data_IF_174639960030
#
_entry.id   IF_174639960030
#
_cell.length_a   1.000
_cell.length_b   1.000
_cell.length_c   1.000
_cell.angle_alpha   90.00
_cell.angle_beta   90.00
_cell.angle_gamma   90.00
#
_symmetry.space_group_name_H-M   'P 1'
#
loop_
_entity.id
_entity.type
_entity.pdbx_description
1 polymer ?
#
# COMPACT_ATOMS: atom_id res chain seq x y z
N UNK A 1 -40.65 62.86 6.97
CA UNK A 1 -40.48 63.32 8.56
C UNK A 1 -39.10 62.87 9.32
N UNK A 2 -38.31 61.47 9.05
CA UNK A 2 -37.46 61.01 10.09
C UNK A 2 -35.82 61.53 9.09
N UNK A 3 -35.54 61.76 8.13
CA UNK A 3 -34.26 62.06 8.04
C UNK A 3 -33.41 63.28 8.34
N UNK A 4 -34.34 63.95 9.03
CA UNK A 4 -33.66 65.64 9.44
C UNK A 4 -33.51 65.43 11.21
N UNK A 5 -34.06 63.85 11.53
CA UNK A 5 -33.75 63.74 13.25
C UNK A 5 -32.92 61.95 13.54
N UNK A 6 -32.86 61.55 12.08
CA UNK A 6 -31.32 60.51 12.01
C UNK A 6 -30.26 61.48 11.72
N UNK A 7 -30.33 62.33 10.86
CA UNK A 7 -28.70 62.98 10.52
C UNK A 7 -28.52 64.61 11.69
N UNK A 8 -29.56 64.78 12.35
CA UNK A 8 -28.85 65.59 13.24
C UNK A 8 -29.08 67.19 12.51
N UNK A 9 -29.49 67.47 11.24
CA UNK A 9 -28.63 68.30 10.50
C UNK A 9 -30.19 69.20 9.68
N UNK A 10 -30.56 69.96 9.23
CA UNK A 10 -31.41 70.99 8.57
C UNK A 10 -31.40 70.57 7.74
N UNK A 11 -32.64 69.77 6.69
CA UNK A 11 -32.90 69.56 5.25
C UNK A 11 -32.28 71.32 4.12
N UNK A 12 -32.01 72.21 4.66
CA UNK A 12 -31.76 73.59 4.24
C UNK A 12 -30.01 73.48 3.95
N UNK A 13 -29.79 73.11 5.16
CA UNK A 13 -27.84 73.16 5.43
C UNK A 13 -27.43 72.23 4.81
N UNK A 14 -27.92 70.89 4.61
CA UNK A 14 -27.86 69.43 3.37
C UNK A 14 -27.25 69.68 1.96
N UNK A 15 -28.72 70.49 1.62
CA UNK A 15 -28.92 71.15 0.25
C UNK A 15 -27.75 72.37 -0.26
N UNK A 16 -27.38 72.95 0.68
CA UNK A 16 -26.25 74.08 0.64
C UNK A 16 -24.90 73.61 0.51
N UNK A 17 -24.77 72.56 1.53
CA UNK A 17 -23.10 71.38 1.71
C UNK A 17 -23.45 70.53 0.76
N UNK A 18 -24.48 70.11 0.32
CA UNK A 18 -24.06 69.27 -1.01
C UNK A 18 -25.33 69.73 -2.17
N UNK A 19 -25.14 69.92 -2.73
CA UNK A 19 -25.99 70.25 -3.91
C UNK A 19 -26.21 69.28 -5.09
N UNK A 20 -27.51 68.63 -5.11
CA UNK A 20 -27.83 67.40 -5.93
C UNK A 20 -27.56 68.14 -7.34
N UNK A 21 -26.47 66.77 -8.02
CA UNK A 21 -26.16 67.14 -9.47
C UNK A 21 -27.78 67.08 -10.48
N UNK A 22 -27.86 68.21 -11.02
CA UNK A 22 -29.27 68.50 -12.07
C UNK A 22 -29.34 67.05 -12.63
N UNK A 23 -28.16 65.82 -13.06
CA UNK A 23 -28.57 64.59 -13.73
C UNK A 23 -28.51 64.09 -12.53
N UNK A 24 -28.74 63.84 -11.22
CA UNK A 24 -29.05 62.92 -10.59
C UNK A 24 -30.76 62.45 -10.63
N UNK A 25 -30.90 61.12 -11.36
CA UNK A 25 -32.13 60.34 -11.43
C UNK A 25 -32.50 59.49 -10.26
N UNK A 26 -33.36 59.82 -8.91
CA UNK A 26 -33.85 59.60 -8.09
C UNK A 26 -34.58 58.02 -8.63
N UNK A 27 -35.25 57.75 -9.43
CA UNK A 27 -35.85 56.33 -9.77
C UNK A 27 -34.96 55.20 -10.09
N UNK A 28 -33.95 55.81 -11.08
CA UNK A 28 -32.61 55.09 -11.05
C UNK A 28 -31.94 54.90 -10.33
N UNK A 29 -31.56 55.40 -9.17
CA UNK A 29 -31.01 55.22 -8.28
C UNK A 29 -31.72 54.78 -7.03
N UNK A 30 -32.82 54.53 -7.07
CA UNK A 30 -34.06 53.56 -5.96
C UNK A 30 -33.84 52.47 -7.04
N UNK A 31 -34.13 52.31 -7.93
CA UNK A 31 -34.11 51.26 -8.43
C UNK A 31 -32.86 50.13 -8.32
N UNK A 32 -31.67 50.63 -8.44
CA UNK A 32 -30.52 50.21 -8.26
C UNK A 32 -30.21 49.70 -6.58
N UNK A 33 -30.82 50.50 -5.94
CA UNK A 33 -30.47 50.14 -4.13
C UNK A 33 -31.41 49.11 -4.09
N UNK A 34 -32.83 48.86 -4.83
CA UNK A 34 -33.45 47.54 -4.78
C UNK A 34 -32.84 46.36 -5.17
N UNK A 35 -32.11 46.80 -6.34
CA UNK A 35 -31.24 45.21 -7.31
C UNK A 35 -30.33 44.70 -6.50
N UNK A 36 -29.73 45.46 -5.82
CA UNK A 36 -28.47 45.20 -4.71
C UNK A 36 -29.18 44.36 -3.59
N UNK A 37 -30.30 45.46 -3.25
CA UNK A 37 -30.76 44.70 -2.26
C UNK A 37 -31.22 43.21 -2.19
N UNK A 38 -32.20 43.06 -3.38
CA UNK A 38 -32.87 41.42 -4.08
C UNK A 38 -31.34 40.63 -4.50
N UNK A 39 -29.88 40.97 -4.82
CA UNK A 39 -28.86 40.42 -4.94
C UNK A 39 -28.17 40.13 -3.75
N UNK A 40 -28.40 40.97 -2.51
CA UNK A 40 -27.52 40.57 -1.45
C UNK A 40 -28.27 39.10 -0.88
N UNK A 41 -29.80 39.43 -0.74
CA UNK A 41 -30.64 38.41 -0.21
C UNK A 41 -30.88 37.38 -0.91
N UNK A 42 -30.48 37.51 -2.21
CA UNK A 42 -30.21 36.34 -3.28
C UNK A 42 -28.99 35.29 -2.60
N UNK A 43 -27.93 35.66 -2.20
CA UNK A 43 -26.76 35.03 -1.54
C UNK A 43 -26.99 33.80 -0.53
N UNK A 44 -28.30 34.44 -0.03
CA UNK A 44 -28.40 33.37 1.12
C UNK A 44 -27.61 34.06 2.63
N UNK A 45 -27.72 33.26 3.75
CA UNK A 45 -26.96 33.60 4.74
C UNK A 45 -25.52 33.35 4.83
N UNK A 46 -23.99 34.11 5.43
CA UNK A 46 -23.37 34.01 5.21
C UNK A 46 -23.12 33.34 6.05
N UNK A 47 -22.45 31.93 5.37
CA UNK A 47 -21.98 30.83 6.77
C UNK A 47 -20.39 31.24 7.04
N UNK A 48 -20.63 32.13 8.34
CA UNK A 48 -20.10 32.32 9.40
C UNK A 48 -19.04 31.37 9.96
N UNK A 49 -19.51 29.67 9.55
CA UNK A 49 -18.49 29.19 10.20
C UNK A 49 -17.65 28.15 8.78
N UNK A 50 -17.44 28.37 7.67
CA UNK A 50 -17.21 28.17 6.49
C UNK A 50 -15.61 28.23 6.79
N UNK A 51 -15.09 28.97 7.58
CA UNK A 51 -13.63 28.91 7.38
C UNK A 51 -13.19 27.83 8.94
N UNK A 52 -13.68 28.06 9.25
CA UNK A 52 -13.57 27.02 10.71
C UNK A 52 -13.73 25.37 10.14
N UNK A 53 -14.79 25.35 9.62
CA UNK A 53 -14.64 23.67 8.94
C UNK A 53 -14.05 23.69 7.53
N UNK A 54 -13.86 24.96 6.91
CA UNK A 54 -12.23 24.68 5.80
C UNK A 54 -11.26 24.29 6.45
N UNK A 55 -10.38 25.35 7.83
CA UNK A 55 -9.28 24.44 8.59
C UNK A 55 -9.02 22.91 9.36
N UNK A 56 -10.72 22.28 9.74
CA UNK A 56 -10.56 21.17 10.30
C UNK A 56 -10.59 20.21 9.02
N UNK A 57 -11.16 20.64 7.93
CA UNK A 57 -11.59 19.53 6.76
C UNK A 57 -9.55 19.58 6.33
N UNK A 58 -9.16 20.64 6.38
CA UNK A 58 -7.55 20.53 5.94
C UNK A 58 -6.74 20.18 6.76
N UNK A 59 -6.96 20.33 7.89
CA UNK A 59 -6.34 19.61 9.02
C UNK A 59 -6.24 17.82 9.16
N UNK A 60 -7.96 17.16 8.73
CA UNK A 60 -8.10 16.04 8.62
C UNK A 60 -8.02 15.38 7.14
N UNK A 61 -8.01 16.19 5.83
CA UNK A 61 -7.03 15.90 5.12
C UNK A 61 -5.29 16.02 5.29
N UNK A 62 -4.57 15.96 5.62
CA UNK A 62 -3.83 16.31 5.68
C UNK A 62 -3.01 15.21 6.94
N UNK A 63 -3.60 14.82 7.80
CA UNK A 63 -3.86 14.01 8.58
C UNK A 63 -4.09 12.77 8.11
N UNK A 64 -4.96 12.36 7.39
CA UNK A 64 -5.46 11.16 6.29
C UNK A 64 -4.08 10.65 5.38
N UNK A 65 -3.81 11.94 4.56
CA UNK A 65 -2.93 12.11 3.61
C UNK A 65 -1.71 11.27 4.10
N UNK A 66 -0.90 12.10 5.16
CA UNK A 66 0.10 11.42 5.96
C UNK A 66 -0.28 9.82 6.31
N UNK A 67 -0.87 9.36 6.86
CA UNK A 67 -1.52 8.10 7.54
C UNK A 67 -1.50 7.28 6.33
N UNK A 68 -1.77 7.79 5.03
CA UNK A 68 -1.95 6.79 4.11
C UNK A 68 -0.63 6.86 3.14
N UNK A 69 -0.07 7.84 3.28
CA UNK A 69 1.70 7.34 2.80
C UNK A 69 2.63 6.58 3.60
N UNK A 70 2.07 6.74 4.92
CA UNK A 70 2.88 6.25 5.76
C UNK A 70 2.79 4.33 6.04
N UNK A 71 1.36 3.76 5.63
CA UNK A 71 0.89 2.47 5.18
C UNK A 71 1.43 2.72 3.93
N UNK A 72 1.61 2.85 2.79
CA UNK A 72 2.47 2.83 1.26
C UNK A 72 3.16 2.48 1.69
N UNK A 73 4.52 3.66 2.50
CA UNK A 73 5.48 3.27 2.81
C UNK A 73 6.18 1.94 3.23
N UNK A 74 5.02 1.82 4.57
CA UNK A 74 5.40 0.41 5.04
C UNK A 74 5.10 -0.84 4.77
N UNK A 75 4.17 -0.91 3.59
CA UNK A 75 3.90 -1.95 2.52
C UNK A 75 4.96 -2.41 1.79
N UNK A 76 5.43 -1.18 0.96
CA UNK A 76 6.65 -1.69 -0.01
C UNK A 76 7.72 -1.75 0.96
N UNK A 77 8.05 -1.08 2.15
CA UNK A 77 8.93 -1.62 3.27
C UNK A 77 9.30 -3.07 3.43
N UNK A 78 8.27 -4.19 3.54
CA UNK A 78 7.85 -5.33 3.92
C UNK A 78 7.49 -5.96 2.80
N UNK A 79 7.34 -5.24 1.65
CA UNK A 79 7.49 -6.26 0.43
C UNK A 79 9.27 -6.82 -0.18
N UNK A 80 10.10 -5.41 -0.01
CA UNK A 80 11.58 -5.50 0.33
C UNK A 80 11.87 -6.44 1.10
N UNK A 81 11.55 -6.48 2.24
CA UNK A 81 12.31 -7.40 3.43
C UNK A 81 11.49 -8.90 3.13
N UNK A 82 10.57 -9.05 2.90
CA UNK A 82 9.87 -10.73 2.37
C UNK A 82 10.97 -10.77 0.84
N UNK A 83 11.28 -9.70 -0.15
CA UNK A 83 12.33 -10.68 -1.48
C UNK A 83 13.17 -10.67 -0.98
N UNK A 84 14.14 -10.18 -0.08
CA UNK A 84 15.15 -10.55 0.80
C UNK A 84 15.55 -12.10 1.52
N UNK A 85 14.40 -12.01 2.15
CA UNK A 85 13.97 -13.33 2.72
C UNK A 85 13.91 -14.24 1.71
N UNK A 86 13.04 -14.29 0.97
CA UNK A 86 12.84 -15.25 -0.03
C UNK A 86 14.63 -15.12 -0.70
N UNK A 87 15.07 -14.34 -1.37
CA UNK A 87 16.39 -14.50 -2.05
C UNK A 87 17.52 -15.39 -0.95
N UNK A 88 17.29 -15.25 0.14
CA UNK A 88 18.57 -15.79 1.37
C UNK A 88 18.01 -17.00 1.46
N UNK A 89 16.84 -17.55 1.50
CA UNK A 89 16.08 -18.69 1.93
C UNK A 89 16.06 -19.46 0.89
N UNK A 90 16.65 -19.29 -0.47
CA UNK A 90 17.04 -19.98 -1.92
C UNK A 90 18.14 -19.90 -1.49
N UNK A 91 19.07 -19.24 -1.66
CA UNK A 91 20.47 -19.41 -1.53
C UNK A 91 20.73 -20.53 -0.23
N UNK A 92 20.48 -20.57 0.64
CA UNK A 92 20.90 -21.24 2.17
C UNK A 92 20.39 -22.66 1.70
N UNK A 93 19.09 -22.76 0.90
CA UNK A 93 18.45 -23.90 0.66
C UNK A 93 18.85 -24.63 0.34
N UNK A 94 19.47 -24.43 -1.63
CA UNK A 94 19.98 -24.43 -2.49
C UNK A 94 21.59 -25.19 -1.81
N UNK A 95 22.38 -24.05 -1.64
CA UNK A 95 23.36 -24.47 -0.69
C UNK A 95 23.39 -26.19 0.42
N UNK A 96 22.21 -25.97 1.13
CA UNK A 96 22.07 -26.96 2.16
C UNK A 96 21.59 -27.96 1.09
N UNK A 97 20.94 -28.09 0.49
CA UNK A 97 20.71 -29.52 -0.90
C UNK A 97 21.68 -30.05 -1.08
N UNK A 98 22.46 -28.95 -1.73
CA UNK A 98 23.76 -29.72 -2.47
C UNK A 98 24.51 -30.18 -1.39
N UNK A 99 24.77 -29.90 -0.24
CA UNK A 99 25.71 -30.66 0.72
C UNK A 99 25.12 -31.65 0.87
N UNK A 100 24.05 -31.84 1.64
CA UNK A 100 23.01 -32.59 1.92
C UNK A 100 23.31 -34.55 1.05
N UNK A 101 22.85 -33.88 -0.43
CA UNK A 101 23.29 -34.78 -1.70
C UNK A 101 24.43 -34.78 -1.98
N UNK A 102 25.24 -34.57 -1.78
CA UNK A 102 26.66 -34.91 -2.38
C UNK A 102 27.00 -35.73 -0.85
N UNK A 103 26.44 -35.89 0.13
CA UNK A 103 26.98 -36.78 1.75
C UNK A 103 25.74 -38.09 1.59
N UNK A 104 24.85 -37.58 1.04
CA UNK A 104 23.93 -38.76 0.65
C UNK A 104 23.98 -39.75 -0.58
N UNK A 105 24.95 -39.23 -1.37
CA UNK A 105 25.62 -40.34 -2.39
C UNK A 105 26.84 -40.63 -1.86
N UNK A 106 27.64 -40.28 -1.39
CA UNK A 106 28.60 -40.87 -0.80
C UNK A 106 28.47 -41.96 0.05
N UNK A 107 27.97 -41.83 1.22
CA UNK A 107 27.15 -42.75 2.23
C UNK A 107 26.68 -43.70 1.63
N UNK A 108 25.51 -43.32 0.71
CA UNK A 108 25.11 -44.79 -0.31
C UNK A 108 25.89 -45.74 -1.04
N UNK A 109 26.70 -45.01 -1.41
CA UNK A 109 27.61 -45.88 -2.03
C UNK A 109 28.33 -46.64 -1.43
N UNK A 110 28.81 -46.36 -0.29
CA UNK A 110 29.93 -46.73 0.91
C UNK A 110 28.87 -47.94 1.05
N UNK A 111 27.37 -48.19 1.87
CA UNK A 111 26.36 -48.79 2.61
C UNK A 111 26.12 -49.91 1.70
N UNK A 112 25.86 -49.62 0.35
CA UNK A 112 25.52 -50.52 -0.75
C UNK A 112 26.60 -51.64 -1.47
N UNK A 113 27.87 -50.62 -1.11
CA UNK A 113 29.36 -51.43 -1.90
C UNK A 113 29.15 -51.07 -3.38
N UNK A 114 28.46 -50.08 -3.93
CA UNK A 114 28.44 -49.60 -5.41
C UNK A 114 26.94 -49.04 -5.45
N UNK A 115 26.59 -48.94 -6.70
CA UNK A 115 25.59 -48.05 -7.16
C UNK A 115 25.43 -46.77 -6.99
N UNK A 116 24.47 -45.93 -7.09
CA UNK A 116 24.45 -44.48 -7.03
C UNK A 116 22.92 -44.20 -6.46
N UNK A 117 22.80 -42.86 -5.51
CA UNK A 117 21.65 -42.29 -4.86
C UNK A 117 22.09 -40.70 -5.13
N UNK A 118 21.07 -40.15 -5.81
CA UNK A 118 20.70 -38.61 -5.62
C UNK A 118 19.46 -38.25 -5.49
N UNK A 119 19.14 -36.85 -4.68
CA UNK A 119 18.13 -36.38 -4.23
C UNK A 119 17.72 -34.96 -6.22
N UNK A 120 16.60 -35.22 -5.94
CA UNK A 120 15.81 -34.26 -6.84
C UNK A 120 15.36 -33.45 -6.14
N UNK A 121 15.11 -32.29 -7.55
CA UNK A 121 13.53 -31.13 -6.98
C UNK A 121 12.20 -31.58 -8.10
N UNK A 122 11.08 -31.90 -7.22
CA UNK A 122 10.60 -32.06 -8.01
C UNK A 122 10.20 -30.78 -8.76
N UNK A 123 9.66 -30.93 -10.07
CA UNK A 123 9.22 -29.74 -10.98
C UNK A 123 8.73 -28.73 -10.34
N UNK A 124 8.74 -27.76 -10.20
CA UNK A 124 8.57 -26.35 -9.36
C UNK A 124 9.42 -25.14 -10.07
N UNK A 125 8.34 -24.27 -10.28
CA UNK A 125 8.97 -23.04 -10.86
C UNK A 125 9.68 -22.28 -9.28
N UNK A 126 8.92 -22.93 -7.95
CA UNK A 126 10.25 -21.97 -6.57
C UNK A 126 10.46 -23.58 -6.08
N UNK A 127 12.18 -23.50 -6.21
CA UNK A 127 12.63 -24.68 -5.03
C UNK A 127 12.08 -24.48 -3.68
N UNK A 128 11.75 -23.23 -2.75
CA UNK A 128 11.15 -23.80 -1.58
C UNK A 128 9.64 -24.40 -1.11
N UNK A 129 8.88 -24.14 -2.54
CA UNK A 129 8.23 -24.84 -2.67
C UNK A 129 8.11 -26.33 -3.43
N UNK A 130 9.03 -26.38 -4.03
CA UNK A 130 9.37 -28.41 -4.64
C UNK A 130 9.03 -29.18 -3.63
N UNK A 131 8.89 -30.60 -3.81
CA UNK A 131 9.00 -31.22 -3.25
C UNK A 131 10.31 -31.71 -3.33
N UNK A 132 10.86 -32.47 -2.67
CA UNK A 132 12.48 -33.89 -2.81
C UNK A 132 12.04 -35.21 -3.90
N UNK A 133 12.31 -35.13 -4.38
CA UNK A 133 12.27 -36.86 -4.41
C UNK A 133 14.29 -37.20 -4.67
N UNK A 134 13.50 -38.65 -4.04
CA UNK A 134 15.18 -39.96 -3.54
C UNK A 134 15.29 -40.84 -5.19
N UNK A 135 16.10 -40.60 -5.67
CA UNK A 135 16.54 -41.35 -6.91
C UNK A 135 17.38 -42.50 -6.31
N UNK A 136 17.17 -43.13 -6.42
CA UNK A 136 18.48 -44.56 -6.09
C UNK A 136 18.66 -45.57 -7.07
N UNK A 137 20.08 -46.09 -7.38
CA UNK A 137 20.21 -46.94 -8.15
C UNK A 137 21.01 -47.99 -7.19
N UNK A 138 20.43 -49.11 -6.54
CA UNK A 138 21.31 -50.21 -6.04
C UNK A 138 22.47 -51.14 -7.43
N UNK A 139 23.25 -51.61 -6.29
CA UNK A 139 23.85 -52.56 -7.50
C UNK A 139 23.09 -53.74 -8.30
N UNK A 140 23.13 -53.63 -9.66
CA UNK A 140 22.67 -54.27 -10.32
C UNK A 140 21.68 -54.25 -11.09
N UNK A 141 20.38 -52.79 -10.25
CA UNK A 141 18.95 -52.49 -10.70
C UNK A 141 19.49 -51.22 -11.53
N UNK A 142 18.48 -51.28 -11.74
CA UNK A 142 17.83 -49.64 -12.65
C UNK A 142 17.73 -48.60 -11.88
N UNK A 143 17.67 -47.18 -12.15
CA UNK A 143 17.81 -46.36 -11.42
C UNK A 143 16.29 -46.07 -11.40
N UNK A 144 15.58 -45.86 -9.78
CA UNK A 144 14.29 -45.91 -9.51
C UNK A 144 13.87 -44.80 -8.30
N UNK A 145 13.10 -44.42 -7.55
CA UNK A 145 12.37 -44.25 -7.02
C UNK A 145 12.90 -45.21 -5.59
N UNK A 146 12.93 -44.24 -4.53
CA UNK A 146 13.26 -45.21 -3.70
C UNK A 146 12.16 -46.01 -2.48
N UNK A 147 11.09 -45.25 -3.04
CA UNK A 147 9.62 -45.70 -2.59
C UNK A 147 9.01 -46.77 -3.40
N UNK A 148 9.89 -47.51 -4.12
CA UNK A 148 9.78 -48.72 -5.25
C UNK A 148 10.51 -49.60 -4.68
N UNK A 149 12.05 -49.10 -4.06
CA UNK A 149 12.97 -50.38 -3.54
C UNK A 149 12.11 -51.24 -2.65
N UNK A 150 12.73 -52.29 -2.58
CA UNK A 150 12.85 -53.65 -1.27
C UNK A 150 12.60 -53.30 0.15
N UNK A 151 11.76 -53.48 0.65
CA UNK A 151 11.92 -52.94 2.61
C UNK A 151 13.23 -52.33 3.62
N UNK A 152 14.13 -53.55 2.66
CA UNK A 152 15.61 -53.50 3.76
C UNK A 152 16.34 -52.27 2.71
N UNK A 153 16.61 -52.25 1.23
CA UNK A 153 17.07 -51.46 0.38
C UNK A 153 16.10 -50.02 0.85
N UNK A 154 15.11 -49.81 1.41
CA UNK A 154 14.78 -48.75 1.98
C UNK A 154 14.84 -48.19 3.29
N UNK A 155 15.23 -49.13 4.10
CA UNK A 155 16.28 -48.47 5.16
C UNK A 155 17.51 -48.66 5.55
N UNK A 156 18.06 -49.00 4.77
CA UNK A 156 19.74 -48.49 4.17
C UNK A 156 19.87 -46.73 3.25
N UNK A 157 18.58 -46.85 2.18
CA UNK A 157 18.65 -45.46 1.74
C UNK A 157 18.51 -44.17 2.63
N UNK A 158 17.66 -44.84 3.65
CA UNK A 158 17.08 -43.99 5.03
C UNK A 158 18.17 -43.51 5.86
N UNK A 159 18.70 -44.96 6.33
CA UNK A 159 20.14 -44.76 7.30
C UNK A 159 21.02 -43.43 6.59
N UNK A 160 21.15 -43.82 5.06
CA UNK A 160 21.74 -42.43 4.37
C UNK A 160 21.81 -41.22 4.33
N UNK A 161 20.50 -40.98 4.61
CA UNK A 161 19.83 -39.90 4.60
C UNK A 161 20.00 -39.08 6.31
N UNK A 162 19.91 -40.05 6.91
CA UNK A 162 19.86 -39.69 8.59
C UNK A 162 21.36 -39.44 9.27
N UNK A 163 22.30 -40.01 8.69
CA UNK A 163 23.45 -40.28 8.54
C UNK A 163 24.54 -39.61 8.14
N UNK A 164 24.16 -38.87 6.63
CA UNK A 164 24.67 -38.23 5.65
C UNK A 164 24.40 -36.65 5.99
#
# INVERSE_FOLDING_TARGET
ENCATELNQSLEDLVREQPVDDEFDLAAAQGRVEELRSRIEGFGAVNMMALEELGENEARLLFLTTQRKDIVDSISATEEALREIKRRSRERFRHAFEQINKNFSELFQELFGGGRGEMSLIEADDVLESGIDVIAQPPGKRLQNVLLLSGGEKAMAALALVLG
#
